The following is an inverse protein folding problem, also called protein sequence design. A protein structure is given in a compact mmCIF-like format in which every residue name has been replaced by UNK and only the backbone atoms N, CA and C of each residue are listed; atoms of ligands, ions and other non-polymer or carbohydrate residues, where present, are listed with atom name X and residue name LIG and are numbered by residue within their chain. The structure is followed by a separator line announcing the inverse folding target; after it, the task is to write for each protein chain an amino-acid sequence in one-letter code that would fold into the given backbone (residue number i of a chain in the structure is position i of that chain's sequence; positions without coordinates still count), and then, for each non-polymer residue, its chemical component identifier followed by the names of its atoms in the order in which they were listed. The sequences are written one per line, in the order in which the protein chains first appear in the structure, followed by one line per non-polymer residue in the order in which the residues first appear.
data_IF_324256997208
#
_entry.id   IF_324256997208
#
_cell.length_a   1.000
_cell.length_b   1.000
_cell.length_c   1.000
_cell.angle_alpha   90.00
_cell.angle_beta   90.00
_cell.angle_gamma   90.00
#
_symmetry.space_group_name_H-M   'P 1'
#
loop_
_entity.id
_entity.type
_entity.pdbx_description
1 polymer ?
#
# COMPACT_ATOMS: atom_id res chain seq x y z
N UNK A 1 -3.29 -34.19 2.74
CA UNK A 1 -3.50 -33.04 2.79
C UNK A 1 -4.84 -32.55 3.52
N UNK A 2 -4.60 -31.48 4.40
CA UNK A 2 -5.47 -30.81 5.67
C UNK A 2 -7.28 -31.44 5.18
N UNK A 3 -7.54 -31.94 5.86
CA UNK A 3 -9.74 -32.42 5.81
C UNK A 3 -10.12 -30.91 5.43
N UNK A 4 -10.71 -30.20 4.42
CA UNK A 4 -11.67 -29.49 4.49
C UNK A 4 -12.53 -29.06 5.51
N UNK A 5 -12.64 -28.00 5.92
CA UNK A 5 -13.43 -27.47 7.65
C UNK A 5 -15.14 -28.04 6.91
N UNK A 6 -15.43 -28.85 8.31
CA UNK A 6 -17.13 -29.19 8.05
C UNK A 6 -17.65 -28.11 7.92
N UNK A 7 -17.73 -27.00 8.18
CA UNK A 7 -18.29 -25.68 7.74
C UNK A 7 -18.30 -25.11 6.08
N UNK A 8 -17.67 -25.95 5.87
CA UNK A 8 -17.68 -25.85 4.62
C UNK A 8 -18.66 -26.61 3.82
N UNK A 9 -19.47 -27.10 4.32
CA UNK A 9 -20.43 -28.35 3.69
C UNK A 9 -21.34 -27.54 4.71
N UNK A 10 -21.94 -26.82 5.01
CA UNK A 10 -22.88 -25.68 5.83
C UNK A 10 -23.59 -25.59 4.20
N UNK A 11 -24.82 -25.11 4.02
CA UNK A 11 -25.40 -24.43 3.47
C UNK A 11 -25.00 -22.95 2.83
N UNK A 12 -24.60 -22.58 2.10
CA UNK A 12 -24.33 -21.56 2.18
C UNK A 12 -24.61 -19.97 2.36
N UNK A 13 -25.94 -20.09 3.07
CA UNK A 13 -26.87 -18.90 4.05
C UNK A 13 -26.06 -18.59 5.45
N UNK A 14 -25.81 -20.10 5.80
CA UNK A 14 -25.77 -20.09 6.85
C UNK A 14 -23.55 -20.00 7.16
N UNK A 15 -23.45 -20.75 6.03
CA UNK A 15 -21.47 -19.96 5.93
C UNK A 15 -21.71 -18.78 5.87
N UNK A 16 -22.17 -17.85 5.15
CA UNK A 16 -22.25 -16.43 4.64
C UNK A 16 -22.10 -16.12 5.71
N UNK A 17 -23.59 -16.04 6.56
CA UNK A 17 -23.79 -15.35 8.15
C UNK A 17 -22.59 -15.72 8.88
N UNK A 18 -22.33 -16.99 9.40
CA UNK A 18 -20.66 -17.20 9.96
C UNK A 18 -19.46 -16.58 9.68
N UNK A 19 -19.31 -16.25 8.44
CA UNK A 19 -18.82 -15.66 7.85
C UNK A 19 -18.43 -13.79 8.17
N UNK A 20 -19.80 -13.54 8.10
CA UNK A 20 -20.13 -12.35 8.80
C UNK A 20 -19.74 -12.10 9.78
N UNK A 21 -20.46 -12.52 10.91
CA UNK A 21 -20.20 -12.88 12.74
C UNK A 21 -19.11 -12.31 12.44
N UNK A 22 -17.98 -13.48 11.83
CA UNK A 22 -16.79 -13.73 12.72
C UNK A 22 -15.53 -12.48 12.11
N UNK A 23 -16.00 -12.01 11.25
CA UNK A 23 -15.72 -10.20 10.32
C UNK A 23 -16.41 -9.35 11.69
N UNK A 24 -17.52 -9.13 12.03
CA UNK A 24 -17.34 -8.17 12.92
C UNK A 24 -16.82 -8.56 14.41
N UNK A 25 -16.23 -9.73 14.85
CA UNK A 25 -15.61 -10.06 16.03
C UNK A 25 -16.08 -9.59 17.45
N UNK A 26 -17.25 -9.48 17.09
CA UNK A 26 -18.04 -8.96 18.25
C UNK A 26 -18.62 -10.02 19.33
N UNK A 27 -18.64 -11.34 19.12
CA UNK A 27 -19.06 -12.71 19.83
C UNK A 27 -17.88 -13.42 19.90
N UNK A 28 -18.36 -14.01 21.10
CA UNK A 28 -17.46 -15.34 21.79
C UNK A 28 -18.09 -16.61 20.66
N UNK A 29 -17.37 -17.59 21.05
CA UNK A 29 -17.97 -18.68 19.61
C UNK A 29 -19.17 -19.22 20.46
N UNK A 30 -19.64 -18.98 21.83
CA UNK A 30 -20.59 -19.93 21.91
C UNK A 30 -22.34 -18.75 22.42
N UNK A 31 -21.69 -17.29 21.78
CA UNK A 31 -23.21 -16.66 21.19
C UNK A 31 -22.88 -17.01 19.83
N UNK A 32 -22.12 -17.25 18.67
CA UNK A 32 -22.06 -17.17 17.46
C UNK A 32 -23.33 -18.54 17.43
N UNK A 33 -23.03 -19.63 18.88
CA UNK A 33 -23.23 -20.92 17.97
C UNK A 33 -24.85 -20.48 18.31
N UNK A 34 -25.22 -19.93 19.43
CA UNK A 34 -26.69 -19.28 19.30
C UNK A 34 -27.09 -18.45 18.71
N UNK A 35 -26.83 -17.24 17.86
CA UNK A 35 -27.14 -16.94 16.70
C UNK A 35 -27.17 -17.54 15.63
N UNK A 36 -26.40 -18.56 15.37
CA UNK A 36 -26.86 -19.66 14.62
C UNK A 36 -27.65 -20.31 14.60
N UNK A 37 -28.34 -20.78 15.81
CA UNK A 37 -28.98 -21.60 16.23
C UNK A 37 -30.72 -20.60 16.24
N UNK A 38 -30.85 -19.97 16.05
CA UNK A 38 -31.70 -18.89 16.46
C UNK A 38 -32.52 -18.26 14.70
N UNK A 39 -31.14 -17.97 14.36
CA UNK A 39 -31.40 -17.70 12.43
C UNK A 39 -31.80 -18.54 11.81
N UNK A 40 -31.02 -19.82 11.77
CA UNK A 40 -31.44 -20.90 11.08
C UNK A 40 -31.84 -22.32 11.87
N UNK A 41 -32.83 -22.09 12.32
CA UNK A 41 -34.10 -23.18 12.93
C UNK A 41 -34.18 -24.89 11.90
N UNK A 42 -33.77 -25.50 12.83
CA UNK A 42 -33.32 -26.74 11.78
C UNK A 42 -32.35 -27.39 10.53
N UNK A 43 -31.79 -26.45 10.61
CA UNK A 43 -30.30 -26.92 9.86
C UNK A 43 -29.13 -27.62 10.96
N UNK A 44 -28.12 -28.02 10.68
CA UNK A 44 -27.26 -28.82 11.58
C UNK A 44 -26.11 -27.92 11.78
N UNK A 45 -26.72 -27.07 12.84
CA UNK A 45 -25.49 -26.30 13.89
C UNK A 45 -24.29 -27.23 13.81
N UNK A 46 -22.84 -26.15 13.52
CA UNK A 46 -21.39 -26.61 13.48
C UNK A 46 -20.76 -27.27 14.68
N UNK A 47 -20.39 -27.80 15.27
CA UNK A 47 -19.59 -27.90 16.66
C UNK A 47 -19.15 -26.95 16.55
N UNK A 48 -18.94 -26.46 18.16
CA UNK A 48 -18.15 -25.54 18.81
C UNK A 48 -16.56 -25.46 18.50
N UNK A 49 -15.69 -26.95 18.21
CA UNK A 49 -14.61 -27.08 17.66
C UNK A 49 -14.05 -27.06 16.61
N UNK A 50 -14.88 -27.05 15.41
CA UNK A 50 -15.34 -26.43 14.05
C UNK A 50 -15.08 -25.06 14.08
N UNK A 51 -15.89 -24.92 14.91
CA UNK A 51 -15.92 -23.07 14.71
C UNK A 51 -14.71 -22.53 15.19
N UNK A 52 -14.14 -22.68 16.23
CA UNK A 52 -13.17 -22.74 16.64
C UNK A 52 -11.92 -22.41 15.83
N UNK A 53 -11.28 -23.62 15.23
CA UNK A 53 -10.93 -24.02 13.84
C UNK A 53 -10.87 -23.38 12.69
N UNK A 54 -12.31 -22.62 12.49
CA UNK A 54 -12.46 -21.93 11.65
C UNK A 54 -12.22 -20.28 11.23
N UNK A 55 -12.53 -19.93 12.82
CA UNK A 55 -12.51 -18.72 13.34
C UNK A 55 -11.18 -18.46 13.14
N UNK A 56 -9.67 -19.49 13.91
CA UNK A 56 -8.28 -19.41 13.34
C UNK A 56 -7.71 -18.50 11.87
N UNK A 57 -8.40 -19.86 11.04
CA UNK A 57 -7.77 -19.96 9.52
C UNK A 57 -8.41 -18.82 9.08
N UNK A 58 -9.79 -18.21 9.57
CA UNK A 58 -10.86 -16.90 9.19
C UNK A 58 -10.40 -15.70 9.64
N UNK A 59 -9.38 -15.42 10.62
CA UNK A 59 -8.73 -14.41 10.92
C UNK A 59 -7.73 -14.34 10.59
N UNK A 60 -6.96 -15.07 10.33
CA UNK A 60 -5.79 -14.91 8.83
C UNK A 60 -5.73 -14.63 7.72
N UNK A 61 -7.10 -14.18 7.27
CA UNK A 61 -7.44 -13.94 5.91
C UNK A 61 -8.02 -13.19 6.49
N UNK A 62 -8.84 -12.38 7.46
CA UNK A 62 -9.39 -11.22 7.28
C UNK A 62 -8.27 -10.04 7.29
N UNK A 63 -7.37 -10.61 8.08
CA UNK A 63 -6.26 -9.65 8.52
C UNK A 63 -5.44 -9.34 7.42
N UNK A 64 -5.24 -10.10 6.38
CA UNK A 64 -4.79 -10.22 4.98
C UNK A 64 -5.52 -8.94 4.41
N UNK A 65 -7.23 -8.90 4.21
CA UNK A 65 -7.86 -8.58 3.39
C UNK A 65 -7.89 -6.91 3.99
N UNK A 66 -7.73 -6.52 5.59
CA UNK A 66 -7.74 -5.48 6.22
C UNK A 66 -6.12 -5.04 5.60
N UNK A 67 -5.49 -5.75 5.18
CA UNK A 67 -3.85 -5.36 5.30
C UNK A 67 -4.17 -4.48 3.45
N UNK A 68 -4.82 -5.34 2.77
CA UNK A 68 -5.21 -5.29 1.39
C UNK A 68 -5.93 -4.15 1.44
N UNK A 69 -7.30 -4.01 2.08
CA UNK A 69 -7.95 -2.42 2.18
C UNK A 69 -6.68 -1.02 2.75
N UNK A 70 -6.36 -1.42 3.40
CA UNK A 70 -5.62 -0.46 3.98
C UNK A 70 -4.34 0.20 2.87
N UNK A 71 -4.08 -0.64 2.06
CA UNK A 71 -3.02 -0.73 1.03
C UNK A 71 -3.89 -0.06 0.14
N UNK A 72 -5.18 -0.35 -0.49
CA UNK A 72 -6.05 -0.06 -1.62
C UNK A 72 -6.22 1.57 -1.54
N UNK A 73 -6.47 1.76 0.09
CA UNK A 73 -7.12 3.22 0.35
C UNK A 73 -5.62 3.52 0.30
N UNK A 74 -4.50 3.77 0.90
CA UNK A 74 -3.35 4.68 1.06
C UNK A 74 -2.91 5.07 -0.67
N UNK A 75 -2.96 3.45 -1.68
CA UNK A 75 -2.69 3.82 -2.92
C UNK A 75 -4.68 4.91 -3.78
N UNK A 76 -5.37 4.83 -3.38
CA UNK A 76 -6.02 5.75 -3.83
C UNK A 76 -6.07 7.22 -3.32
N UNK A 77 -5.58 7.30 -1.84
CA UNK A 77 -5.41 8.59 -1.53
C UNK A 77 -4.69 9.69 -2.28
N UNK A 78 -3.15 8.53 -2.39
CA UNK A 78 -2.17 8.99 -3.13
C UNK A 78 -2.02 9.54 -4.86
N UNK A 79 -2.86 8.45 -5.13
CA UNK A 79 -2.76 8.31 -6.79
C UNK A 79 -3.85 9.40 -7.54
N UNK A 80 -4.29 10.90 -6.77
CA UNK A 80 -5.35 11.31 -7.04
C UNK A 80 -5.13 12.53 -7.99
N UNK A 81 -3.56 13.18 -8.20
CA UNK A 81 -3.38 13.45 -9.31
C UNK A 81 -2.35 13.58 -10.20
N UNK A 82 -1.52 12.27 -10.18
CA UNK A 82 -0.40 12.49 -10.66
C UNK A 82 -0.32 10.51 -10.85
N UNK A 83 -0.67 9.47 -11.82
CA UNK A 83 -0.86 8.33 -11.89
C UNK A 83 0.26 7.15 -11.99
N UNK A 84 0.99 7.80 -12.83
CA UNK A 84 2.26 7.14 -13.53
C UNK A 84 3.46 7.45 -12.18
N UNK A 85 3.71 8.50 -12.03
CA UNK A 85 4.93 8.94 -10.89
C UNK A 85 4.47 8.50 -9.16
N UNK A 86 3.46 8.48 -8.98
CA UNK A 86 2.76 7.92 -7.54
C UNK A 86 2.61 6.13 -8.16
N UNK A 87 2.07 5.43 -8.78
CA UNK A 87 2.20 3.77 -9.15
C UNK A 87 3.34 3.25 -8.71
N UNK A 88 5.34 4.19 -9.01
CA UNK A 88 6.00 3.75 -8.85
C UNK A 88 6.23 3.72 -7.53
N UNK A 89 5.99 5.13 -6.90
CA UNK A 89 6.32 4.83 -5.64
C UNK A 89 4.92 3.80 -4.28
N UNK A 90 3.93 3.82 -4.64
CA UNK A 90 3.34 2.98 -4.18
C UNK A 90 3.82 1.50 -4.22
N UNK A 91 4.16 0.88 -5.82
CA UNK A 91 5.00 -0.39 -5.64
C UNK A 91 6.12 -0.40 -4.82
N UNK A 92 7.34 0.84 -4.17
CA UNK A 92 8.00 0.59 -3.40
C UNK A 92 7.44 0.07 -2.39
N UNK A 93 6.42 1.17 -1.37
CA UNK A 93 6.05 0.95 -0.35
C UNK A 93 5.50 -0.23 -0.28
N UNK A 94 4.71 -0.92 -0.95
CA UNK A 94 4.25 -1.95 -0.99
C UNK A 94 4.73 -2.99 -0.53
N UNK A 95 6.19 -3.23 -1.49
CA UNK A 95 7.28 -4.62 -1.26
C UNK A 95 7.88 -4.22 0.02
N UNK A 96 8.31 -3.14 0.61
CA UNK A 96 8.50 -2.03 1.83
C UNK A 96 7.68 -3.09 2.73
N UNK A 97 6.23 -2.80 3.00
CA UNK A 97 5.70 -3.53 3.58
C UNK A 97 5.17 -4.66 3.63
N UNK A 98 5.54 -5.83 2.59
CA UNK A 98 5.29 -7.03 2.47
C UNK A 98 7.10 -7.71 3.06
N UNK A 99 7.93 -6.89 2.63
CA UNK A 99 9.58 -7.23 3.36
C UNK A 99 9.46 -6.91 4.59
N UNK A 100 9.02 -6.15 5.15
CA UNK A 100 8.93 -5.54 6.94
C UNK A 100 7.83 -6.80 7.57
N UNK A 101 6.64 -6.71 7.18
CA UNK A 101 5.79 -8.10 7.37
C UNK A 101 6.67 -9.60 7.82
N UNK A 102 7.45 -9.76 6.46
CA UNK A 102 7.87 -11.04 6.27
C UNK A 102 9.10 -11.18 7.86
N UNK A 103 9.58 -9.99 7.70
CA UNK A 103 11.33 -10.31 8.83
C UNK A 103 10.19 -10.07 10.01
N UNK A 104 9.13 -9.43 10.35
CA UNK A 104 8.40 -9.46 11.63
C UNK A 104 7.74 -10.81 12.11
N UNK A 105 8.06 -11.93 11.11
CA UNK A 105 7.20 -13.62 11.61
C UNK A 105 8.24 -14.15 11.44
N UNK A 106 9.34 -13.75 10.63
CA UNK A 106 10.63 -14.63 10.87
C UNK A 106 11.19 -14.24 12.39
N UNK A 107 11.38 -12.93 12.99
CA UNK A 107 11.42 -12.59 14.48
C UNK A 107 10.87 -13.65 15.26
N UNK A 108 9.57 -14.32 14.95
CA UNK A 108 8.81 -14.49 15.97
C UNK A 108 9.17 -16.32 16.12
N UNK A 109 10.18 -16.62 15.27
CA UNK A 109 10.44 -18.08 15.06
C UNK A 109 11.75 -18.12 16.28
N UNK A 110 11.20 -19.13 16.97
CA UNK A 110 12.50 -19.45 17.88
C UNK A 110 14.18 -19.48 17.10
N UNK A 111 14.30 -20.17 16.27
CA UNK A 111 15.49 -20.13 15.17
C UNK A 111 14.92 -19.78 13.59
N UNK A 112 15.19 -18.70 13.10
CA UNK A 112 14.74 -18.63 11.66
C UNK A 112 16.15 -18.79 10.77
N UNK A 113 15.24 -20.19 10.01
CA UNK A 113 16.74 -20.77 8.82
C UNK A 113 17.33 -19.64 7.99
N UNK A 114 18.74 -20.02 7.91
CA UNK A 114 19.95 -19.30 6.92
C UNK A 114 18.85 -18.81 5.92
N UNK A 115 18.33 -19.37 4.87
CA UNK A 115 17.88 -19.29 3.88
C UNK A 115 16.75 -18.12 3.95
N UNK A 116 15.79 -17.94 4.94
CA UNK A 116 15.01 -17.60 5.41
C UNK A 116 15.69 -16.25 5.72
N UNK A 117 17.18 -15.81 6.51
CA UNK A 117 17.22 -14.79 6.62
C UNK A 117 18.04 -14.24 5.41
N UNK A 118 18.73 -14.76 4.41
CA UNK A 118 19.19 -14.49 3.36
C UNK A 118 18.10 -13.72 2.54
N UNK A 119 16.97 -13.87 2.25
CA UNK A 119 16.06 -14.22 1.30
C UNK A 119 15.30 -12.66 1.71
N UNK A 120 15.19 -12.58 2.95
CA UNK A 120 14.96 -11.04 3.66
C UNK A 120 15.54 -10.09 3.25
N UNK A 121 17.15 -10.21 4.08
CA UNK A 121 17.88 -9.37 3.35
C UNK A 121 18.12 -9.25 1.94
N UNK A 122 17.87 -9.45 1.11
CA UNK A 122 17.93 -9.55 -0.81
C UNK A 122 16.88 -8.87 -0.58
N UNK A 123 15.38 -8.89 -0.45
CA UNK A 123 14.36 -8.51 -0.45
C UNK A 123 14.43 -6.74 0.32
N UNK A 124 15.04 -7.01 1.48
CA UNK A 124 15.34 -5.89 2.09
C UNK A 124 16.49 -4.72 1.42
N UNK A 125 17.25 -5.22 0.22
CA UNK A 125 18.30 -4.63 -0.49
C UNK A 125 17.64 -3.99 -1.77
N UNK A 126 16.79 -4.83 -2.22
CA UNK A 126 15.63 -4.62 -3.49
C UNK A 126 15.38 -3.54 -2.90
N UNK A 127 14.86 -3.31 -1.88
CA UNK A 127 13.55 -2.64 -1.16
C UNK A 127 14.53 -0.89 -1.57
N UNK A 128 15.43 -1.26 -0.79
CA UNK A 128 16.43 0.34 -0.83
C UNK A 128 17.17 0.60 -2.27
N UNK A 129 17.40 -0.15 -3.00
CA UNK A 129 17.21 -0.14 -4.52
C UNK A 129 16.27 0.67 -4.99
N UNK A 130 15.14 -0.14 -4.86
CA UNK A 130 13.90 0.66 -5.45
C UNK A 130 13.45 2.18 -5.09
N UNK A 131 13.50 1.98 -3.56
CA UNK A 131 13.92 3.78 -2.97
C UNK A 131 14.41 4.78 -3.98
N UNK A 132 15.90 4.35 -3.95
CA UNK A 132 16.96 5.27 -4.58
C UNK A 132 16.42 5.60 -5.98
N UNK A 133 16.13 4.63 -6.64
CA UNK A 133 15.74 4.96 -8.28
C UNK A 133 14.54 5.80 -7.94
N UNK A 134 13.84 5.59 -7.62
CA UNK A 134 12.43 6.24 -7.49
C UNK A 134 12.73 7.89 -6.90
N UNK A 135 14.00 7.64 -5.33
CA UNK A 135 13.78 9.08 -5.18
C UNK A 135 15.04 9.66 -6.63
N UNK A 136 15.71 9.26 -7.23
CA UNK A 136 16.66 9.94 -8.06
C UNK A 136 16.12 10.35 -9.65
N UNK A 137 14.37 9.34 -9.80
CA UNK A 137 13.80 10.09 -10.83
C UNK A 137 13.03 11.37 -10.64
N UNK A 138 12.64 11.06 -9.07
CA UNK A 138 11.75 12.85 -8.87
C UNK A 138 12.55 13.91 -9.03
N UNK A 139 13.99 13.45 -8.42
CA UNK A 139 15.43 14.70 -8.74
C UNK A 139 15.59 14.98 -10.35
N UNK A 140 15.29 14.29 -10.84
CA UNK A 140 15.37 14.45 -12.13
C UNK A 140 14.17 14.79 -13.11
N UNK A 141 12.80 14.56 -12.64
CA UNK A 141 12.07 15.53 -13.06
C UNK A 141 11.99 16.78 -12.54
N UNK A 142 12.00 17.21 -10.95
CA UNK A 142 11.95 18.51 -10.64
C UNK A 142 13.38 19.33 -11.42
N UNK A 143 14.59 18.66 -11.60
CA UNK A 143 15.07 19.08 -12.45
C UNK A 143 14.75 19.79 -13.45
N UNK A 144 14.59 18.70 -14.47
CA UNK A 144 13.97 19.09 -15.84
C UNK A 144 12.78 20.09 -15.63
N UNK A 145 11.75 19.77 -14.90
CA UNK A 145 10.79 21.19 -14.43
C UNK A 145 11.09 22.01 -14.30
N UNK A 146 12.34 22.21 -13.51
CA UNK A 146 13.16 23.68 -13.18
C UNK A 146 13.61 24.21 -14.25
N UNK A 147 14.23 23.46 -15.38
CA UNK A 147 14.63 23.98 -16.21
C UNK A 147 13.98 24.32 -17.67
N UNK A 148 12.97 23.64 -17.72
CA UNK A 148 11.90 24.03 -18.50
C UNK A 148 11.24 25.40 -18.13
N UNK A 149 10.92 25.51 -16.26
CA UNK A 149 10.02 27.23 -16.49
C UNK A 149 11.50 27.94 -16.34
N UNK A 150 12.56 27.58 -16.48
CA UNK A 150 13.77 28.67 -16.74
C UNK A 150 13.60 29.19 -17.85
N UNK A 151 13.85 28.11 -18.94
CA UNK A 151 13.91 28.58 -20.42
C UNK A 151 12.36 28.94 -20.53
N UNK A 152 11.40 29.01 -20.42
CA UNK A 152 10.27 29.79 -20.60
C UNK A 152 10.11 31.10 -19.89
N UNK A 153 10.95 31.24 -18.67
CA UNK A 153 11.11 32.53 -18.01
C UNK A 153 11.69 33.49 -18.78
N UNK A 154 13.07 32.69 -19.32
CA UNK A 154 14.07 33.58 -20.23
C UNK A 154 13.04 34.33 -21.33
N UNK A 155 12.54 33.31 -22.10
CA UNK A 155 11.91 33.76 -22.80
C UNK A 155 10.75 34.96 -23.05
N UNK A 156 9.78 34.83 -21.72
CA UNK A 156 9.17 35.98 -21.77
C UNK A 156 9.79 37.30 -20.77
N UNK A 157 11.19 36.87 -20.85
CA UNK A 157 11.63 38.44 -20.37
C UNK A 157 12.45 38.45 -21.54
N UNK A 158 12.91 38.34 -22.64
CA UNK A 158 13.47 38.56 -24.20
C UNK A 158 12.33 39.03 -24.64
N UNK A 159 11.08 38.65 -24.51
CA UNK A 159 9.67 39.30 -25.43
C UNK A 159 9.40 40.46 -24.50
N UNK A 160 9.64 40.48 -23.16
CA UNK A 160 9.10 41.83 -22.64
C UNK A 160 9.97 42.80 -22.34
N UNK A 161 11.47 42.50 -22.61
CA UNK A 161 12.07 43.22 -22.37
C UNK A 161 12.33 43.76 -24.19
N UNK A 162 11.97 43.27 -25.07
CA UNK A 162 11.77 43.86 -26.35
C UNK A 162 10.23 44.89 -26.14
N UNK A 163 9.32 44.58 -25.90
CA UNK A 163 7.85 45.56 -26.07
C UNK A 163 8.54 46.81 -25.05
N UNK A 164 8.79 46.68 -23.96
CA UNK A 164 9.08 47.30 -22.57
C UNK A 164 10.64 48.62 -23.11
N UNK A 165 11.31 47.99 -24.48
CA UNK A 165 12.30 48.64 -24.98
C UNK A 165 13.77 48.82 -23.78
N UNK A 166 13.46 47.53 -22.86
CA UNK A 166 14.74 47.18 -21.66
C UNK A 166 15.86 47.33 -21.82
N UNK A 167 17.09 47.87 -21.20
CA UNK A 167 18.99 48.10 -22.04
C UNK A 167 18.95 46.17 -21.28
N UNK A 168 20.16 46.38 -21.73
CA UNK A 168 20.94 45.07 -21.87
C UNK A 168 21.22 44.83 -20.88
N UNK A 169 21.94 45.65 -19.75
CA UNK A 169 22.22 45.68 -18.42
C UNK A 169 21.06 45.30 -17.51
N UNK A 170 20.14 46.09 -17.75
CA UNK A 170 18.31 45.79 -17.11
C UNK A 170 17.69 43.91 -17.52
N UNK A 171 17.94 43.84 -18.48
CA UNK A 171 17.55 42.07 -18.76
C UNK A 171 18.72 41.46 -18.05
N UNK A 172 20.21 41.66 -18.12
CA UNK A 172 21.02 41.21 -17.11
C UNK A 172 20.48 41.30 -15.87
N UNK A 173 20.27 42.27 -14.95
CA UNK A 173 19.82 42.29 -13.83
C UNK A 173 18.80 41.32 -13.37
N UNK A 174 17.65 41.59 -14.20
CA UNK A 174 16.40 40.16 -13.98
C UNK A 174 17.15 38.98 -14.20
N UNK A 175 17.81 38.24 -14.89
CA UNK A 175 18.44 37.25 -15.10
C UNK A 175 18.98 36.69 -13.72
N UNK A 176 19.93 37.81 -13.37
CA UNK A 176 21.04 37.30 -12.38
C UNK A 176 20.31 37.39 -11.05
N UNK A 177 19.32 38.13 -10.84
CA UNK A 177 19.17 38.73 -9.45
C UNK A 177 17.11 38.24 -9.56
N UNK A 178 16.49 38.12 -10.37
CA UNK A 178 14.79 37.25 -10.41
C UNK A 178 15.30 35.63 -10.83
N UNK A 179 16.00 35.19 -11.95
CA UNK A 179 15.85 34.00 -12.38
C UNK A 179 16.60 33.04 -11.90
N UNK A 180 17.79 33.95 -11.29
CA UNK A 180 19.45 33.11 -10.78
C UNK A 180 20.00 32.55 -12.05
N UNK A 181 19.94 32.78 -12.50
CA UNK A 181 20.63 32.02 -13.95
C UNK A 181 21.97 33.02 -14.64
N UNK A 182 22.71 32.71 -14.05
CA UNK A 182 24.52 33.75 -14.46
C UNK A 182 24.86 33.19 -16.09
#
# INVERSE_FOLDING_TARGET
MGRKSTIHRLEPDVRTHIERRLREDRMTLDELLADIQEHFPGEDAPSRSALGRYKQNFGQLVERMRQQDQMARLLVSELGENPDERAGALMVQAVTTLTTHAAFNAQQEEDPDIDTVRHLARAAKDVLQSRKASLDERREIERAARERLLREQEENLKETARAQGLSEDQVQFWRERVLGIK
#
